data_IF_468977325171
#
_entry.id   IF_468977325171
#
_cell.length_a   1.000
_cell.length_b   1.000
_cell.length_c   1.000
_cell.angle_alpha   90.00
_cell.angle_beta   90.00
_cell.angle_gamma   90.00
#
_symmetry.space_group_name_H-M   'P 1'
#
loop_
_entity.id
_entity.type
_entity.pdbx_description
1 polymer ?
#
# COMPACT_ATOMS: atom_id res chain seq x y z
N UNK A 1 22.87 11.28 12.08
CA UNK A 1 21.65 12.37 12.54
C UNK A 1 20.61 12.01 12.05
N UNK A 2 19.92 12.33 12.98
CA UNK A 2 18.65 10.94 13.00
C UNK A 2 17.31 11.66 12.29
N UNK A 3 17.15 11.32 11.15
CA UNK A 3 15.96 11.93 9.96
C UNK A 3 14.64 11.92 10.87
N UNK A 4 14.61 13.22 11.36
CA UNK A 4 13.61 13.61 12.17
C UNK A 4 12.26 14.10 10.89
N UNK A 5 11.09 12.92 10.92
CA UNK A 5 10.03 13.15 10.14
C UNK A 5 9.23 14.00 10.28
N UNK A 6 9.02 15.32 9.33
CA UNK A 6 7.61 16.33 9.34
C UNK A 6 6.55 15.63 9.54
N UNK A 7 5.87 15.14 10.82
CA UNK A 7 4.41 15.14 10.87
C UNK A 7 3.85 15.95 10.82
N UNK A 8 2.35 15.87 11.01
CA UNK A 8 1.25 16.40 10.65
C UNK A 8 0.47 17.20 12.03
N UNK A 9 -0.64 17.83 12.03
CA UNK A 9 -1.17 18.20 13.23
C UNK A 9 -2.39 18.50 13.06
N UNK A 10 -3.66 18.41 13.94
CA UNK A 10 -4.87 18.53 13.59
C UNK A 10 -5.22 20.01 14.07
N UNK A 11 -5.31 20.89 12.63
CA UNK A 11 -6.27 22.21 13.13
C UNK A 11 -7.91 22.56 13.89
N UNK A 12 -7.00 23.03 15.10
CA UNK A 12 -8.21 23.16 16.15
C UNK A 12 -9.35 23.63 15.82
N UNK A 13 -9.50 24.75 14.56
CA UNK A 13 -11.06 25.27 14.19
C UNK A 13 -11.53 24.17 13.55
N UNK A 14 -10.67 23.54 12.23
CA UNK A 14 -11.79 22.99 11.23
C UNK A 14 -11.55 21.01 11.66
N UNK A 15 -10.85 20.95 12.49
CA UNK A 15 -10.99 19.73 13.09
C UNK A 15 -9.24 18.66 12.24
N UNK A 16 -8.96 19.51 10.88
CA UNK A 16 -8.37 18.45 9.90
C UNK A 16 -7.89 18.40 10.34
N UNK A 17 -6.11 17.26 9.96
CA UNK A 17 -5.15 17.04 9.56
C UNK A 17 -4.67 17.91 8.52
N UNK A 18 -3.46 18.35 8.85
CA UNK A 18 -2.65 19.81 7.91
C UNK A 18 -1.43 19.30 8.44
N UNK A 19 -0.34 18.81 6.91
CA UNK A 19 1.35 18.59 6.76
C UNK A 19 2.07 19.65 7.15
N UNK A 20 3.06 20.04 7.55
CA UNK A 20 3.63 21.29 7.69
C UNK A 20 4.01 22.28 6.65
N UNK A 21 3.81 22.22 5.66
CA UNK A 21 4.05 22.43 4.39
C UNK A 21 2.98 23.09 4.12
N UNK A 22 1.99 22.89 4.26
CA UNK A 22 0.53 23.93 4.28
C UNK A 22 0.52 24.73 5.52
N UNK A 23 0.51 23.86 6.64
CA UNK A 23 0.17 25.01 7.72
C UNK A 23 0.94 26.17 7.82
N UNK A 24 -0.55 27.23 8.27
CA UNK A 24 0.27 28.40 8.46
C UNK A 24 0.38 28.52 9.93
N UNK A 25 1.01 30.12 10.50
CA UNK A 25 1.03 30.52 11.70
C UNK A 25 -0.06 31.40 12.25
N UNK A 26 -0.99 31.87 11.55
CA UNK A 26 -2.53 32.06 11.90
C UNK A 26 -3.39 31.21 12.76
N UNK A 27 -3.40 29.96 12.26
CA UNK A 27 -4.04 28.97 12.97
C UNK A 27 -3.45 28.60 14.29
N UNK A 28 -4.14 27.69 14.55
CA UNK A 28 -3.63 26.67 16.03
C UNK A 28 -3.98 25.34 16.00
N UNK A 29 -2.85 24.73 16.48
CA UNK A 29 -2.57 23.04 16.24
C UNK A 29 -2.60 22.41 16.99
N UNK A 30 -3.35 21.28 17.06
CA UNK A 30 -2.59 20.06 18.50
C UNK A 30 -2.32 18.80 17.83
N UNK A 31 -1.67 18.07 18.98
CA UNK A 31 -1.11 17.09 18.68
C UNK A 31 -2.29 15.84 18.67
N UNK A 32 -2.40 15.11 17.27
CA UNK A 32 -3.28 13.91 17.45
C UNK A 32 -3.07 12.96 18.27
N UNK A 33 -1.82 12.41 18.99
CA UNK A 33 -1.53 11.59 20.01
C UNK A 33 -2.11 12.32 21.28
N UNK A 34 -1.57 13.49 21.85
CA UNK A 34 -1.76 13.72 23.38
C UNK A 34 -2.67 14.95 23.76
N UNK A 35 -3.38 15.86 22.41
CA UNK A 35 -4.35 16.74 22.00
C UNK A 35 -3.94 17.89 22.71
N UNK A 36 -2.15 18.05 22.98
CA UNK A 36 -1.32 19.30 23.46
C UNK A 36 -1.72 20.33 22.40
N UNK A 37 -1.60 21.65 22.69
CA UNK A 37 -1.44 22.66 21.88
C UNK A 37 0.24 22.58 20.94
N UNK A 38 0.16 22.86 19.83
CA UNK A 38 1.60 22.83 19.10
C UNK A 38 2.07 23.82 18.55
N UNK A 39 2.90 24.11 18.46
CA UNK A 39 3.66 25.42 17.46
C UNK A 39 4.25 24.73 16.63
N UNK A 40 3.80 25.41 15.21
CA UNK A 40 4.28 25.46 13.97
C UNK A 40 5.86 26.12 13.77
N UNK A 41 6.72 25.42 13.99
CA UNK A 41 8.16 25.78 13.37
C UNK A 41 8.17 26.25 11.62
N UNK A 42 8.06 27.49 11.79
CA UNK A 42 8.23 27.84 9.73
C UNK A 42 9.45 28.96 10.26
N UNK A 43 10.50 28.87 9.19
CA UNK A 43 11.37 29.60 8.37
C UNK A 43 11.87 29.59 7.22
N UNK A 44 12.75 30.08 6.61
CA UNK A 44 13.73 30.16 5.53
C UNK A 44 14.72 29.08 5.08
N UNK A 45 15.32 28.24 6.41
CA UNK A 45 16.46 27.38 6.29
C UNK A 45 16.13 25.91 6.83
N UNK A 46 15.14 25.51 7.87
CA UNK A 46 15.09 24.34 8.24
C UNK A 46 13.59 23.99 7.73
N UNK A 47 13.70 22.93 7.71
CA UNK A 47 12.15 22.44 6.68
C UNK A 47 10.97 22.39 8.39
N UNK A 48 9.96 23.14 7.86
CA UNK A 48 8.84 23.24 8.35
C UNK A 48 8.21 21.83 9.19
N UNK A 49 8.25 22.38 10.61
CA UNK A 49 7.62 21.08 11.37
C UNK A 49 6.75 22.00 12.48
N UNK A 50 6.21 20.82 13.02
CA UNK A 50 5.36 21.15 14.18
C UNK A 50 5.93 20.82 15.50
N UNK A 51 5.97 21.20 16.80
CA UNK A 51 6.92 20.89 17.52
C UNK A 51 6.07 20.97 19.29
N UNK A 52 5.70 20.00 19.83
CA UNK A 52 5.13 20.81 21.49
C UNK A 52 5.25 21.45 22.34
N UNK A 53 5.20 22.24 22.89
CA UNK A 53 5.62 23.30 24.05
C UNK A 53 6.37 22.39 24.99
N UNK A 54 7.59 23.08 25.72
CA UNK A 54 7.99 21.81 26.80
C UNK A 54 6.69 21.85 27.48
N UNK A 55 7.11 20.65 28.17
CA UNK A 55 6.63 19.89 29.20
C UNK A 55 7.25 18.60 29.62
N UNK A 56 7.99 18.94 31.08
CA UNK A 56 8.33 17.95 31.75
C UNK A 56 7.66 17.64 32.46
N UNK A 57 6.16 17.29 32.69
CA UNK A 57 5.27 16.49 33.42
C UNK A 57 5.17 15.01 32.76
N UNK A 58 4.69 15.39 31.75
CA UNK A 58 3.95 14.66 31.18
C UNK A 58 4.22 14.65 29.34
N UNK A 59 5.82 14.40 28.85
CA UNK A 59 6.22 14.58 27.91
C UNK A 59 5.63 13.49 26.37
N UNK A 60 5.23 14.67 25.78
CA UNK A 60 4.66 13.71 24.81
C UNK A 60 6.07 13.65 23.16
N UNK A 61 6.68 12.75 23.01
CA UNK A 61 7.66 12.33 22.10
C UNK A 61 7.18 11.91 20.71
N UNK A 62 6.32 12.07 20.03
CA UNK A 62 5.13 11.71 19.01
C UNK A 62 6.11 12.58 17.77
N UNK A 63 6.43 13.77 17.76
CA UNK A 63 7.44 14.65 16.76
C UNK A 63 8.84 14.63 17.26
N UNK A 64 9.23 13.70 18.22
CA UNK A 64 11.07 14.15 18.77
C UNK A 64 11.26 12.40 18.07
N UNK A 65 10.42 11.43 18.49
CA UNK A 65 10.63 9.83 18.54
C UNK A 65 9.21 9.09 18.66
N UNK A 66 9.00 9.60 17.33
CA UNK A 66 7.63 8.88 17.24
C UNK A 66 7.40 6.92 17.01
N UNK A 67 6.69 6.43 17.65
CA UNK A 67 6.30 4.81 17.56
C UNK A 67 6.39 4.50 15.74
N UNK A 68 5.96 3.14 15.34
CA UNK A 68 5.61 3.24 14.43
C UNK A 68 4.35 3.03 14.17
N UNK A 69 3.26 2.75 14.98
CA UNK A 69 1.83 3.07 15.43
C UNK A 69 1.77 4.84 14.47
N UNK A 70 2.49 5.44 15.33
CA UNK A 70 1.92 7.25 15.42
C UNK A 70 2.39 7.28 14.07
N UNK A 71 3.73 7.21 13.02
CA UNK A 71 4.16 6.79 11.71
C UNK A 71 3.29 6.45 10.63
N UNK A 72 2.42 5.28 11.06
CA UNK A 72 1.29 4.66 10.51
C UNK A 72 0.07 5.58 10.42
N UNK A 73 -0.32 5.73 11.49
CA UNK A 73 -1.26 6.70 11.51
C UNK A 73 -1.49 8.24 10.98
N UNK A 74 -0.10 9.14 11.41
CA UNK A 74 0.13 10.32 10.67
C UNK A 74 0.11 9.89 8.85
N UNK A 75 0.47 8.41 8.73
CA UNK A 75 0.64 8.45 7.00
C UNK A 75 -1.03 8.44 6.35
N UNK A 76 -1.97 7.28 6.88
CA UNK A 76 -3.10 7.53 6.79
C UNK A 76 -3.85 8.97 6.44
N UNK A 77 -3.34 9.74 7.52
CA UNK A 77 -4.67 11.08 7.67
C UNK A 77 -4.10 12.15 6.97
N UNK A 78 -2.72 11.75 6.22
CA UNK A 78 -2.10 12.18 5.12
C UNK A 78 -2.48 11.56 4.04
N UNK A 79 -2.27 10.62 3.71
CA UNK A 79 -2.81 10.02 3.09
C UNK A 79 -4.68 10.26 2.35
N UNK A 80 -5.62 10.55 2.65
CA UNK A 80 -6.87 11.61 3.33
C UNK A 80 -7.14 12.38 3.01
N UNK A 81 -5.96 13.41 3.58
CA UNK A 81 -5.94 15.14 3.27
C UNK A 81 -5.44 15.11 1.71
N UNK A 82 -4.11 14.22 1.12
CA UNK A 82 -4.07 14.37 0.05
C UNK A 82 -5.22 14.18 -1.41
N UNK A 83 -5.17 13.33 -0.95
CA UNK A 83 -6.81 13.00 -1.71
C UNK A 83 -8.37 13.61 -1.77
N UNK A 84 -8.48 14.16 -0.81
CA UNK A 84 -9.24 15.59 -0.15
C UNK A 84 -9.04 16.59 -1.11
N UNK A 85 -7.29 16.81 -0.73
CA UNK A 85 -7.30 18.38 -1.34
C UNK A 85 -6.95 18.30 -3.05
N UNK A 86 -7.68 17.69 -3.60
CA UNK A 86 -7.73 17.89 -5.03
C UNK A 86 -6.22 17.89 -5.82
N UNK A 87 -5.30 17.28 -5.02
CA UNK A 87 -3.71 17.27 -6.07
C UNK A 87 -3.74 16.27 -6.96
N UNK A 88 -3.73 16.44 -8.29
CA UNK A 88 -3.66 15.29 -9.05
C UNK A 88 -2.38 14.30 -8.60
N UNK A 89 -3.00 13.38 -7.90
CA UNK A 89 -1.73 11.85 -7.47
C UNK A 89 -2.40 10.97 -8.52
N UNK A 90 -0.91 9.96 -8.86
CA UNK A 90 -0.51 8.78 -9.15
C UNK A 90 0.13 8.19 -9.02
N UNK A 91 -0.10 6.80 -9.03
CA UNK A 91 0.99 6.14 -8.24
C UNK A 91 1.40 5.27 -9.45
N UNK A 92 2.81 4.55 -8.78
CA UNK A 92 4.12 4.11 -9.96
C UNK A 92 4.17 2.79 -9.06
N UNK A 93 4.12 1.40 -9.76
CA UNK A 93 4.68 -0.19 -9.51
C UNK A 93 5.73 -0.07 -10.39
N UNK A 94 6.67 -0.72 -9.62
CA UNK A 94 8.00 -1.34 -10.13
C UNK A 94 7.43 -3.25 -10.84
N UNK A 95 7.62 -3.36 -11.74
CA UNK A 95 7.41 -4.44 -11.77
C UNK A 95 8.64 -5.84 -11.13
N UNK A 96 8.06 -6.27 -10.73
CA UNK A 96 9.35 -7.33 -9.97
C UNK A 96 10.40 -8.25 -10.76
N UNK A 97 10.12 -8.34 -11.95
CA UNK A 97 10.68 -9.19 -12.71
C UNK A 97 11.38 -8.59 -13.44
N UNK A 98 10.60 -7.58 -14.57
CA UNK A 98 11.35 -7.02 -15.70
C UNK A 98 11.92 -5.53 -15.07
N UNK A 99 11.37 -5.18 -13.87
CA UNK A 99 11.27 -3.68 -13.90
C UNK A 99 10.72 -2.13 -14.29
N UNK A 100 10.01 -2.34 -15.20
CA UNK A 100 9.17 -1.59 -15.98
C UNK A 100 8.65 -0.98 -14.88
N UNK A 101 7.98 -0.06 -14.99
CA UNK A 101 7.41 0.77 -14.62
C UNK A 101 5.53 1.20 -15.11
N UNK A 102 4.73 0.79 -14.29
CA UNK A 102 3.18 0.98 -14.17
C UNK A 102 2.70 2.23 -14.00
N UNK A 103 2.07 2.87 -14.45
CA UNK A 103 1.61 3.91 -14.00
C UNK A 103 0.08 4.17 -13.69
N UNK A 104 -0.74 4.55 -12.82
CA UNK A 104 -2.17 4.22 -12.35
C UNK A 104 -2.17 5.75 -11.82
N UNK A 105 -3.26 6.56 -12.89
CA UNK A 105 -4.51 7.42 -12.37
C UNK A 105 -5.26 6.98 -11.24
N UNK A 106 -5.73 8.14 -10.65
CA UNK A 106 -6.93 7.69 -9.74
C UNK A 106 -7.92 8.83 -10.28
N UNK A 107 -9.58 8.16 -10.51
CA UNK A 107 -10.17 8.97 -10.75
C UNK A 107 -10.48 10.27 -9.75
N UNK A 108 -10.90 11.66 -10.69
CA UNK A 108 -10.89 12.84 -9.43
C UNK A 108 -12.04 12.50 -8.91
N UNK A 109 -11.85 13.49 -7.40
CA UNK A 109 -13.15 13.50 -6.55
C UNK A 109 -14.25 14.04 -7.57
N UNK A 110 -15.44 13.87 -6.94
CA UNK A 110 -16.72 14.11 -7.21
C UNK A 110 -17.36 14.98 -6.14
N UNK A 111 -18.93 15.36 -6.01
CA UNK A 111 -18.96 15.86 -4.93
C UNK A 111 -19.99 14.98 -4.11
N UNK A 112 -19.69 13.56 -5.29
CA UNK A 112 -19.90 12.33 -3.91
C UNK A 112 -19.04 11.46 -3.77
N UNK A 113 -18.02 11.44 -3.70
CA UNK A 113 -16.21 11.16 -3.24
C UNK A 113 -16.09 11.72 -1.88
N UNK A 114 -16.18 9.84 -1.27
CA UNK A 114 -16.02 9.73 0.22
C UNK A 114 -14.41 9.40 0.53
N UNK A 115 -13.60 10.25 1.08
CA UNK A 115 -12.28 9.09 1.88
C UNK A 115 -12.30 9.36 3.00
N UNK A 116 -12.60 7.47 3.18
CA UNK A 116 -12.53 7.23 4.36
C UNK A 116 -11.11 6.32 4.80
N UNK A 117 -10.65 6.73 6.27
CA UNK A 117 -9.63 5.81 6.77
C UNK A 117 -10.72 4.59 7.92
N UNK A 118 -9.77 3.65 7.96
CA UNK A 118 -10.17 2.57 8.67
C UNK A 118 -11.46 1.54 8.10
N UNK A 119 -11.79 1.58 6.82
CA UNK A 119 -12.82 1.41 5.99
C UNK A 119 -12.92 0.23 5.72
N UNK A 120 -14.20 -0.43 6.35
CA UNK A 120 -14.95 -1.84 6.63
C UNK A 120 -15.16 -2.36 5.40
N UNK A 121 -14.97 -3.51 4.33
CA UNK A 121 -15.48 -3.88 3.60
C UNK A 121 -15.79 -5.60 3.78
N UNK A 122 -16.60 -5.64 2.24
CA UNK A 122 -16.39 -7.45 2.57
C UNK A 122 -15.74 -7.87 1.28
N UNK A 123 -14.65 -8.69 1.42
CA UNK A 123 -14.15 -9.28 0.30
C UNK A 123 -13.47 -10.76 0.93
N UNK A 124 -14.01 -11.87 0.30
CA UNK A 124 -13.03 -13.25 1.15
C UNK A 124 -13.37 -12.95 2.56
N UNK A 125 -14.87 -12.23 3.23
CA UNK A 125 -14.92 -12.14 4.54
C UNK A 125 -14.97 -10.51 4.65
N UNK A 126 -14.80 -10.11 6.12
CA UNK A 126 -14.81 -8.66 6.53
C UNK A 126 -13.13 -8.59 6.48
N UNK A 127 -13.22 -7.74 5.78
CA UNK A 127 -11.94 -6.69 6.23
C UNK A 127 -11.88 -5.38 6.00
N UNK A 128 -10.51 -4.64 6.48
CA UNK A 128 -10.40 -3.22 6.82
C UNK A 128 -9.27 -2.59 6.04
N UNK A 129 -9.51 -1.48 5.11
CA UNK A 129 -8.15 -1.15 4.39
C UNK A 129 -8.04 0.42 5.27
N UNK A 130 -6.71 0.72 5.57
CA UNK A 130 -6.31 1.76 6.10
C UNK A 130 -6.66 3.32 5.45
N UNK A 131 -7.13 3.09 4.08
CA UNK A 131 -7.39 3.88 3.24
C UNK A 131 -8.39 3.45 2.53
N UNK A 132 -9.55 4.39 2.11
CA UNK A 132 -10.60 3.88 1.04
C UNK A 132 -11.12 4.84 0.17
N UNK A 133 -11.39 5.13 -0.76
CA UNK A 133 -12.04 5.99 -1.87
C UNK A 133 -13.47 5.03 -2.42
N UNK A 134 -14.36 6.15 -1.98
CA UNK A 134 -15.76 5.65 -2.58
C UNK A 134 -16.17 6.65 -2.90
N UNK A 135 -16.79 6.49 -4.20
CA UNK A 135 -17.47 7.30 -4.49
C UNK A 135 -19.26 6.84 -5.27
N UNK A 136 -20.21 7.45 -5.18
CA UNK A 136 -21.40 7.34 -5.27
C UNK A 136 -21.94 5.98 -4.65
N UNK A 137 -21.30 6.03 -3.32
CA UNK A 137 -21.33 4.36 -2.42
C UNK A 137 -20.25 3.44 -3.09
N UNK A 138 -19.93 3.28 -4.35
CA UNK A 138 -19.15 2.35 -4.51
C UNK A 138 -17.50 2.05 -4.43
N UNK A 139 -16.96 1.55 -3.80
CA UNK A 139 -15.74 0.87 -3.38
C UNK A 139 -14.59 1.15 -4.87
N UNK A 140 -14.14 2.64 -5.56
CA UNK A 140 -12.94 2.23 -6.21
C UNK A 140 -11.74 2.03 -6.04
N UNK A 141 -11.38 2.45 -4.95
CA UNK A 141 -9.77 2.08 -4.83
C UNK A 141 -9.53 2.09 -3.18
N UNK A 142 -8.26 1.02 -2.97
CA UNK A 142 -8.34 1.22 -1.43
C UNK A 142 -6.50 1.63 -1.51
N UNK A 143 -6.41 1.62 -0.47
CA UNK A 143 -4.88 1.76 0.08
C UNK A 143 -4.12 1.41 1.35
N UNK A 144 -3.46 0.70 1.54
CA UNK A 144 -2.67 0.35 2.70
C UNK A 144 -1.37 0.75 2.87
N UNK A 145 -1.06 1.54 4.53
CA UNK A 145 -0.16 2.24 4.53
C UNK A 145 1.08 1.24 5.42
N UNK A 146 1.99 1.19 4.94
CA UNK A 146 2.97 -0.20 5.57
C UNK A 146 4.39 1.07 6.47
N UNK A 147 4.14 0.59 7.53
CA UNK A 147 5.66 1.01 8.15
C UNK A 147 7.03 0.08 8.35
N UNK A 148 6.18 -1.05 9.08
CA UNK A 148 7.45 -2.32 9.11
C UNK A 148 6.81 -3.56 8.30
N UNK A 149 5.42 -3.62 8.49
CA UNK A 149 5.20 -5.10 8.11
C UNK A 149 4.39 -4.92 6.68
N UNK A 150 3.73 -5.50 5.49
CA UNK A 150 3.30 -5.44 4.20
C UNK A 150 1.88 -6.36 4.71
N UNK A 151 0.96 -5.74 3.53
CA UNK A 151 -0.22 -6.75 4.00
C UNK A 151 -0.35 -7.68 2.94
N UNK A 152 -1.25 -9.14 3.59
CA UNK A 152 -1.60 -10.33 2.38
C UNK A 152 -2.31 -9.84 1.74
N UNK A 153 -1.86 -10.34 -0.26
CA UNK A 153 -2.31 -9.51 -1.23
C UNK A 153 -3.80 -10.17 -1.90
N UNK A 154 -4.02 -11.40 -0.88
CA UNK A 154 -4.99 -12.53 -1.23
C UNK A 154 -6.44 -12.10 -0.99
N UNK A 155 -6.33 -10.92 -0.09
CA UNK A 155 -7.57 -10.34 0.67
C UNK A 155 -8.04 -9.35 0.29
N UNK A 156 -7.46 -8.64 -0.81
CA UNK A 156 -7.66 -7.20 -1.13
C UNK A 156 -8.43 -7.26 -2.73
N UNK A 157 -9.25 -6.20 -3.16
CA UNK A 157 -9.81 -6.34 -4.14
C UNK A 157 -9.09 -4.87 -5.02
N UNK A 158 -9.20 -5.26 -5.80
CA UNK A 158 -8.15 -4.47 -6.99
C UNK A 158 -9.40 -3.06 -7.55
N UNK A 159 -8.85 -1.77 -7.98
CA UNK A 159 -7.14 -1.40 -7.77
C UNK A 159 -7.01 -0.89 -6.22
N UNK A 160 -5.77 -1.68 -5.86
CA UNK A 160 -5.11 -1.26 -4.44
C UNK A 160 -3.74 -1.02 -4.52
N UNK A 161 -3.20 -0.11 -3.69
CA UNK A 161 -1.64 0.67 -3.31
C UNK A 161 -1.24 0.17 -1.90
N UNK A 162 -0.32 -0.43 -1.90
CA UNK A 162 1.09 -0.21 -0.99
C UNK A 162 1.81 0.74 -0.75
N UNK A 163 1.80 1.36 -0.07
CA UNK A 163 2.66 2.43 0.24
C UNK A 163 3.49 2.79 1.33
N UNK A 164 4.53 2.98 1.46
CA UNK A 164 5.48 3.54 2.73
C UNK A 164 5.50 4.58 3.14
N UNK A 165 4.46 4.92 4.41
CA UNK A 165 4.22 5.86 5.36
C UNK A 165 5.42 7.01 5.53
N UNK A 166 6.62 6.77 5.98
CA UNK A 166 7.65 7.71 5.83
C UNK A 166 8.14 8.10 4.61
N UNK A 167 8.07 7.54 3.45
CA UNK A 167 8.22 8.20 1.80
C UNK A 167 7.10 9.02 2.15
N UNK A 168 6.15 8.70 1.82
CA UNK A 168 4.96 9.29 1.99
C UNK A 168 4.69 10.79 2.26
N UNK A 169 5.15 11.06 3.86
CA UNK A 169 5.27 12.10 4.52
C UNK A 169 6.32 12.82 4.57
N UNK A 170 7.68 12.14 3.65
CA UNK A 170 8.96 13.03 3.43
C UNK A 170 8.12 13.98 1.82
N UNK A 171 7.98 13.01 0.98
CA UNK A 171 7.15 13.76 -0.41
C UNK A 171 6.18 15.11 0.02
N UNK A 172 5.25 14.88 0.96
CA UNK A 172 4.35 15.53 1.28
C UNK A 172 4.67 16.95 1.21
N UNK A 173 6.24 17.09 2.39
CA UNK A 173 6.89 17.71 2.81
C UNK A 173 7.76 18.81 1.87
N UNK A 174 8.49 17.90 0.91
CA UNK A 174 9.34 18.58 -0.40
C UNK A 174 8.70 18.62 -1.10
N UNK A 175 7.87 18.82 -1.60
CA UNK A 175 7.49 18.84 -2.97
C UNK A 175 6.94 20.10 -2.92
N UNK A 176 6.83 20.53 -4.12
CA UNK A 176 5.92 22.24 -4.62
C UNK A 176 4.63 21.38 -5.05
N UNK A 177 4.01 20.92 -4.48
CA UNK A 177 2.62 20.14 -4.78
C UNK A 177 1.62 21.10 -5.61
N UNK A 178 1.72 20.31 -7.04
CA UNK A 178 0.94 20.78 -8.13
C UNK A 178 0.02 19.29 -8.38
N UNK A 179 1.16 18.21 -8.26
CA UNK A 179 0.88 17.11 -8.47
C UNK A 179 1.73 16.35 -7.56
N UNK A 180 1.61 14.90 -7.31
CA UNK A 180 2.33 13.61 -6.76
C UNK A 180 2.21 12.30 -7.43
N UNK A 181 3.10 11.72 -7.55
CA UNK A 181 3.53 10.40 -7.83
C UNK A 181 3.61 9.44 -6.99
N UNK A 182 3.17 8.87 -6.37
CA UNK A 182 3.17 8.04 -5.39
C UNK A 182 3.74 6.71 -5.18
N UNK A 183 4.79 5.91 -4.86
CA UNK A 183 5.30 4.25 -4.82
C UNK A 183 4.65 3.69 -4.29
N UNK A 184 4.28 2.72 -5.08
CA UNK A 184 3.46 1.05 -4.33
C UNK A 184 4.23 0.50 -4.13
N UNK A 185 4.54 -0.46 -3.00
CA UNK A 185 5.43 -0.90 -2.35
C UNK A 185 5.42 -2.72 -2.69
N UNK A 186 4.07 -2.51 -3.69
CA UNK A 186 3.52 -3.93 -3.51
C UNK A 186 4.40 -4.54 -4.49
N UNK A 187 5.11 -5.86 -4.33
CA UNK A 187 5.92 -7.03 -5.44
C UNK A 187 5.02 -7.74 -6.00
N UNK A 188 3.99 -6.99 -6.99
CA UNK A 188 3.67 -8.04 -8.22
C UNK A 188 4.78 -7.58 -9.54
N UNK A 189 3.99 -8.39 -10.82
CA UNK A 189 4.43 -8.34 -11.68
C UNK A 189 3.66 -7.83 -12.74
N UNK A 190 4.43 -7.14 -13.41
CA UNK A 190 3.25 -6.79 -14.96
C UNK A 190 2.48 -7.96 -15.99
N UNK A 191 1.42 -7.35 -16.49
CA UNK A 191 0.30 -7.80 -17.25
C UNK A 191 1.36 -8.73 -18.05
N UNK A 192 2.20 -8.41 -18.65
CA UNK A 192 3.22 -8.77 -19.79
C UNK A 192 3.87 -10.09 -19.45
N UNK A 193 4.73 -9.86 -17.91
CA UNK A 193 5.79 -10.39 -17.10
C UNK A 193 4.31 -11.99 -16.74
N UNK A 194 3.23 -11.74 -16.47
CA UNK A 194 2.23 -12.49 -15.59
C UNK A 194 1.91 -13.45 -16.75
N UNK A 195 1.49 -12.97 -17.92
CA UNK A 195 1.19 -13.96 -19.19
C UNK A 195 2.01 -14.33 -19.51
N UNK A 196 3.19 -14.10 -19.51
CA UNK A 196 4.42 -14.71 -19.94
C UNK A 196 4.70 -15.67 -19.64
N UNK A 197 4.66 -15.65 -18.15
CA UNK A 197 4.98 -17.03 -17.07
C UNK A 197 3.61 -17.67 -17.19
N UNK A 198 2.29 -17.30 -17.33
CA UNK A 198 1.02 -18.33 -17.40
C UNK A 198 1.60 -19.27 -18.60
N UNK A 199 1.69 -18.85 -20.03
CA UNK A 199 1.83 -19.39 -20.96
C UNK A 199 3.45 -20.38 -20.91
N UNK A 200 4.31 -20.24 -20.51
CA UNK A 200 5.52 -20.70 -20.13
C UNK A 200 5.27 -22.31 -19.34
N UNK A 201 4.33 -22.25 -17.88
CA UNK A 201 4.14 -23.08 -16.82
C UNK A 201 2.81 -23.66 -17.37
N UNK A 202 1.80 -23.52 -18.99
CA UNK A 202 1.05 -24.60 -19.92
C UNK A 202 1.80 -25.01 -20.51
N UNK A 203 2.74 -24.50 -21.40
CA UNK A 203 3.34 -25.15 -22.40
C UNK A 203 4.46 -26.43 -21.51
N UNK A 204 4.43 -26.32 -19.90
CA UNK A 204 5.73 -27.20 -19.39
C UNK A 204 5.10 -28.03 -18.80
N UNK A 205 3.82 -27.86 -18.46
CA UNK A 205 2.56 -29.09 -18.06
C UNK A 205 2.21 -29.92 -19.41
N UNK A 206 2.19 -29.05 -20.22
CA UNK A 206 1.63 -30.00 -21.80
C UNK A 206 2.98 -30.84 -22.04
N UNK A 207 4.33 -30.54 -22.18
CA UNK A 207 5.48 -30.98 -22.23
C UNK A 207 5.64 -32.27 -21.38
N UNK A 208 5.35 -32.46 -20.09
CA UNK A 208 4.79 -33.09 -19.32
C UNK A 208 4.26 -34.39 -19.53
N UNK A 209 2.54 -34.08 -19.97
CA UNK A 209 2.02 -34.68 -20.31
C UNK A 209 2.49 -35.20 -21.51
N UNK A 210 2.96 -35.14 -22.21
CA UNK A 210 2.94 -35.79 -23.83
C UNK A 210 4.24 -36.67 -22.97
N UNK A 211 5.35 -36.34 -22.76
CA UNK A 211 6.64 -37.18 -21.79
C UNK A 211 6.10 -38.30 -21.40
N UNK A 212 4.77 -38.36 -20.26
CA UNK A 212 4.16 -39.53 -19.53
C UNK A 212 3.60 -40.48 -20.68
N UNK A 213 3.12 -39.93 -21.79
CA UNK A 213 2.59 -40.51 -22.75
C UNK A 213 3.32 -41.34 -24.00
N UNK A 214 4.40 -40.81 -23.83
CA UNK A 214 5.63 -41.51 -24.13
C UNK A 214 6.01 -42.79 -23.84
N UNK A 215 6.34 -42.01 -22.01
CA UNK A 215 6.67 -43.20 -20.98
C UNK A 215 5.79 -44.43 -21.05
N UNK A 216 4.74 -43.85 -21.15
CA UNK A 216 3.68 -44.78 -20.83
C UNK A 216 2.91 -45.94 -21.91
N UNK A 217 3.68 -45.29 -23.24
CA UNK A 217 3.89 -45.89 -24.39
C UNK A 217 4.60 -46.76 -24.86
N UNK A 218 5.79 -46.91 -24.22
CA UNK A 218 7.30 -47.15 -24.62
C UNK A 218 6.96 -49.17 -24.31
N UNK A 219 7.63 -49.59 -25.14
CA UNK A 219 7.49 -50.93 -25.08
C UNK A 219 8.12 -52.06 -23.99
N UNK A 220 8.99 -51.48 -23.16
CA UNK A 220 9.48 -51.42 -21.85
C UNK A 220 8.32 -51.88 -20.99
N UNK A 221 7.74 -50.16 -20.47
CA UNK A 221 6.59 -50.01 -19.48
C UNK A 221 5.70 -51.17 -20.02
N UNK A 222 5.11 -51.19 -21.28
CA UNK A 222 3.92 -52.16 -21.48
C UNK A 222 4.32 -53.30 -21.42
N UNK A 223 5.42 -53.82 -21.28
CA UNK A 223 6.01 -55.57 -20.99
C UNK A 223 6.01 -55.57 -19.89
N UNK A 224 6.45 -54.57 -18.56
CA UNK A 224 6.21 -54.55 -17.22
C UNK A 224 4.81 -54.40 -16.93
N UNK A 225 3.87 -54.44 -17.33
CA UNK A 225 2.67 -53.60 -17.19
C UNK A 225 1.97 -55.28 -17.55
N UNK A 226 2.19 -55.89 -18.59
CA UNK A 226 1.83 -57.07 -18.75
C UNK A 226 2.09 -58.07 -17.89
N UNK A 227 3.55 -57.91 -17.71
CA UNK A 227 4.07 -59.38 -17.25
C UNK A 227 3.17 -59.00 -15.14
N UNK A 228 3.23 -57.71 -14.86
CA UNK A 228 2.40 -57.78 -13.70
C UNK A 228 1.22 -58.28 -13.82
N UNK A 229 0.29 -58.09 -14.81
CA UNK A 229 -1.14 -58.29 -14.84
C UNK A 229 -1.28 -59.84 -14.74
N UNK A 230 -0.63 -60.54 -15.64
CA UNK A 230 -0.12 -61.91 -15.41
C UNK A 230 0.22 -62.70 -14.04
N UNK A 231 1.02 -62.09 -13.75
CA UNK A 231 1.21 -62.55 -12.13
C UNK A 231 0.09 -62.66 -11.52
N UNK A 232 -0.75 -62.04 -11.35
CA UNK A 232 -2.06 -61.37 -10.41
C UNK A 232 -2.85 -62.42 -10.84
N UNK A 233 -3.62 -62.81 -12.21
CA UNK A 233 -3.89 -64.53 -12.67
C UNK A 233 -3.75 -65.77 -12.78
N UNK A 234 -2.74 -65.87 -12.02
CA UNK A 234 -2.20 -66.79 -11.43
C UNK A 234 -2.16 -66.91 -9.80
N UNK A 235 -2.55 -66.43 -9.36
CA UNK A 235 -2.93 -66.03 -7.75
C UNK A 235 -4.37 -65.93 -7.43
N UNK A 236 -5.26 -66.31 -8.18
CA UNK A 236 -6.65 -66.87 -8.17
C UNK A 236 -7.09 -68.39 -8.85
#
# INVERSE_FOLDING_TARGET
MTHVLSLGAINKLTGEYVYPKIANKKDEYICSECNKDLILCQGKIKVHHFRHKVDNVNPCHHFSNPTETQIHKDGKMLLKNLLEGQIQISFIRNCCCCKKNEEFEIPETSETSVIETEYRFEYNGVKIADVAYIDDGELLCIFEICNAHKTCSENRPEPWFEIDAENLIKMANNNNLTSLQIQCIRVEKCDECFESEKKRLKQEKLDKLEQLQVTHNSPEYQFIKNEKKKKILLVK
#
